data_IF_048263842423
#
_entry.id   IF_048263842423
#
_cell.length_a   1.000
_cell.length_b   1.000
_cell.length_c   1.000
_cell.angle_alpha   90.00
_cell.angle_beta   90.00
_cell.angle_gamma   90.00
#
_symmetry.space_group_name_H-M   'P 1'
#
loop_
_entity.id
_entity.type
_entity.pdbx_description
1 polymer ?
#
# COMPACT_ATOMS: atom_id res chain seq x y z
N UNK A 1 -14.89 4.46 19.77
CA UNK A 1 -15.63 3.57 19.74
C UNK A 1 -16.02 2.97 18.24
N UNK A 2 -15.80 1.86 17.60
CA UNK A 2 -16.10 1.06 16.40
C UNK A 2 -16.91 -0.14 16.75
N UNK A 3 -17.79 0.07 15.44
CA UNK A 3 -18.78 -1.50 15.52
C UNK A 3 -19.19 -1.11 14.39
N UNK A 4 -18.71 -2.76 13.38
CA UNK A 4 -18.52 -3.29 11.66
C UNK A 4 -19.45 -4.44 12.08
N UNK A 5 -20.24 -4.58 11.22
CA UNK A 5 -21.13 -6.10 10.75
C UNK A 5 -20.74 -6.23 9.32
N UNK A 6 -20.31 -6.99 9.22
CA UNK A 6 -20.26 -7.43 7.47
C UNK A 6 -21.00 -8.64 7.91
N UNK A 7 -21.96 -8.72 6.46
CA UNK A 7 -22.55 -9.98 6.60
C UNK A 7 -22.52 -10.53 4.86
N UNK A 8 -22.07 -11.65 4.66
CA UNK A 8 -21.74 -12.60 3.27
C UNK A 8 -23.27 -13.17 3.43
N UNK A 9 -24.00 -12.95 2.10
CA UNK A 9 -25.46 -13.50 1.69
C UNK A 9 -24.94 -14.70 0.81
N UNK A 10 -25.92 -15.36 0.89
CA UNK A 10 -25.29 -16.46 -0.35
C UNK A 10 -25.19 -15.95 -1.43
N UNK A 11 -23.90 -16.08 -2.21
CA UNK A 11 -23.87 -15.36 -3.58
C UNK A 11 -23.30 -16.65 -4.55
N UNK A 12 -24.24 -16.88 -5.60
CA UNK A 12 -23.70 -17.40 -6.76
C UNK A 12 -22.89 -17.38 -7.91
N UNK A 13 -22.38 -17.00 -7.33
CA UNK A 13 -21.41 -16.79 -9.03
C UNK A 13 -20.67 -18.33 -9.73
N UNK A 14 -20.66 -18.07 -11.42
CA UNK A 14 -20.21 -18.97 -11.64
C UNK A 14 -19.25 -19.65 -11.48
N UNK A 15 -18.41 -19.12 -10.73
CA UNK A 15 -17.04 -20.21 -10.03
C UNK A 15 -16.91 -19.85 -8.53
N UNK A 16 -18.24 -19.39 -7.82
CA UNK A 16 -17.81 -19.78 -6.46
C UNK A 16 -18.81 -19.96 -5.92
N UNK A 17 -19.51 -20.83 -4.70
CA UNK A 17 -20.34 -20.84 -3.64
C UNK A 17 -19.86 -20.06 -3.00
N UNK A 18 -20.25 -19.00 -1.66
CA UNK A 18 -20.23 -18.60 -0.36
C UNK A 18 -21.24 -18.84 0.28
N UNK A 19 -20.96 -19.35 1.74
CA UNK A 19 -21.67 -19.74 2.65
C UNK A 19 -22.38 -18.83 3.28
N UNK A 20 -23.32 -18.42 3.78
CA UNK A 20 -24.03 -17.23 4.86
C UNK A 20 -23.17 -17.63 6.08
N UNK A 21 -22.60 -15.96 5.91
CA UNK A 21 -21.75 -16.09 7.65
C UNK A 21 -21.84 -14.05 7.65
N UNK A 22 -22.02 -14.23 9.15
CA UNK A 22 -22.11 -13.08 9.46
C UNK A 22 -20.60 -12.98 10.63
N UNK A 23 -19.63 -11.87 10.58
CA UNK A 23 -18.44 -11.53 11.04
C UNK A 23 -18.97 -9.74 12.03
N UNK A 24 -18.66 -9.81 13.36
CA UNK A 24 -18.98 -8.95 14.08
C UNK A 24 -17.45 -8.29 14.74
N UNK A 25 -17.49 -7.23 14.34
CA UNK A 25 -16.21 -6.68 15.05
C UNK A 25 -16.61 -5.19 15.77
N UNK A 26 -15.51 -5.42 16.51
CA UNK A 26 -15.50 -4.34 17.84
C UNK A 26 -14.42 -3.77 18.39
N UNK A 27 -14.57 -2.21 18.24
CA UNK A 27 -13.23 -1.93 18.63
C UNK A 27 -13.67 -0.29 19.61
N UNK A 28 -12.21 -0.50 20.55
CA UNK A 28 -12.26 0.40 21.62
C UNK A 28 -10.54 0.84 21.87
N UNK A 29 -10.59 2.30 21.15
CA UNK A 29 -9.03 2.94 21.01
C UNK A 29 -8.69 4.18 22.51
N UNK A 30 -7.71 4.41 23.46
CA UNK A 30 -7.77 4.90 23.33
C UNK A 30 -6.09 5.91 23.24
N UNK A 31 -6.22 7.20 23.26
CA UNK A 31 -4.94 7.87 23.08
C UNK A 31 -4.38 9.20 23.82
N UNK A 32 -3.64 9.29 23.97
CA UNK A 32 -2.70 10.28 24.98
C UNK A 32 -0.92 10.82 24.37
N UNK A 33 -1.44 12.27 24.31
CA UNK A 33 -0.69 12.80 24.06
C UNK A 33 0.61 13.09 25.32
N UNK A 34 1.94 13.01 25.05
CA UNK A 34 2.22 14.32 26.78
C UNK A 34 3.57 14.77 25.92
N UNK A 35 3.75 16.13 26.40
CA UNK A 35 4.90 17.20 26.07
C UNK A 35 6.25 16.80 27.08
N UNK A 36 7.14 16.00 26.84
CA UNK A 36 7.91 15.45 27.80
C UNK A 36 9.01 16.83 28.14
N UNK A 37 9.30 17.45 26.88
CA UNK A 37 9.82 19.11 26.80
C UNK A 37 9.70 19.48 25.84
N UNK A 38 10.23 20.79 26.08
CA UNK A 38 9.69 22.39 24.58
C UNK A 38 10.24 21.28 23.31
N UNK A 39 11.06 20.20 23.13
CA UNK A 39 11.39 20.13 21.87
C UNK A 39 10.94 17.99 21.61
N UNK A 40 10.48 17.86 23.08
CA UNK A 40 10.40 16.32 22.27
C UNK A 40 8.77 15.95 23.08
N UNK A 41 7.77 15.25 22.31
CA UNK A 41 6.90 14.63 22.06
C UNK A 41 6.35 13.46 21.96
N UNK A 42 5.63 12.53 23.18
CA UNK A 42 5.34 11.46 22.73
C UNK A 42 4.02 11.34 22.41
N UNK A 43 3.74 9.95 22.14
CA UNK A 43 2.04 9.58 22.20
C UNK A 43 2.01 8.10 22.47
N UNK A 44 1.13 7.91 23.15
CA UNK A 44 0.67 6.49 23.41
C UNK A 44 -0.85 6.28 23.14
N UNK A 45 -0.82 4.58 22.55
CA UNK A 45 -2.36 4.15 22.36
C UNK A 45 -2.28 2.83 22.70
N UNK A 46 -3.84 2.53 22.91
CA UNK A 46 -3.89 1.19 23.10
C UNK A 46 -5.19 1.01 22.21
N UNK A 47 -5.57 -0.09 21.23
CA UNK A 47 -6.87 -0.49 20.96
C UNK A 47 -7.11 -1.83 21.48
N UNK A 48 -8.01 -1.91 21.94
CA UNK A 48 -8.77 -3.40 22.06
C UNK A 48 -9.83 -3.84 20.71
N UNK A 49 -9.41 -4.50 20.38
CA UNK A 49 -10.53 -5.38 19.52
C UNK A 49 -11.17 -6.71 19.66
N UNK A 50 -12.56 -6.57 19.20
CA UNK A 50 -12.80 -7.92 19.39
C UNK A 50 -13.73 -8.17 18.24
N UNK A 51 -13.42 -9.54 17.77
CA UNK A 51 -13.86 -10.08 16.22
C UNK A 51 -14.66 -11.61 17.01
N UNK A 52 -15.82 -11.48 16.65
CA UNK A 52 -16.65 -12.91 16.22
C UNK A 52 -16.47 -14.35 16.28
N UNK A 53 -15.02 -14.13 15.20
CA UNK A 53 -14.44 -15.07 14.36
C UNK A 53 -12.80 -15.43 14.71
N UNK A 54 -11.98 -14.10 14.80
CA UNK A 54 -10.50 -14.57 15.27
C UNK A 54 -9.97 -13.84 16.74
N UNK A 55 -11.19 -13.75 17.73
CA UNK A 55 -11.48 -13.70 18.97
C UNK A 55 -10.76 -12.15 19.20
N UNK A 56 -9.99 -11.79 20.23
CA UNK A 56 -9.54 -10.19 20.71
C UNK A 56 -8.58 -10.51 20.66
N UNK A 57 -7.42 -8.91 20.66
CA UNK A 57 -6.01 -8.33 20.59
C UNK A 57 -6.06 -6.67 21.45
N UNK A 58 -5.21 -7.03 22.27
CA UNK A 58 -4.56 -5.44 22.53
C UNK A 58 -3.76 -5.44 21.67
N UNK A 59 -3.81 -3.84 21.39
CA UNK A 59 -2.78 -3.47 19.95
C UNK A 59 -2.15 -2.22 20.67
N UNK A 60 -1.22 -2.03 21.22
CA UNK A 60 -0.16 -0.93 22.17
C UNK A 60 0.38 -0.51 20.42
N UNK A 61 0.57 1.35 20.73
CA UNK A 61 1.04 1.71 20.14
C UNK A 61 1.95 3.05 20.69
N UNK A 62 3.50 3.55 20.06
CA UNK A 62 4.23 4.51 21.12
C UNK A 62 4.58 4.99 19.96
N UNK A 63 5.06 6.25 20.02
CA UNK A 63 5.54 7.44 18.83
C UNK A 63 6.04 8.55 19.75
N UNK A 64 7.22 8.78 19.05
CA UNK A 64 8.32 10.09 20.05
C UNK A 64 8.77 10.66 18.36
N UNK A 65 8.12 12.12 19.22
CA UNK A 65 9.20 13.05 18.61
C UNK A 65 9.40 14.19 18.65
N UNK A 66 11.19 14.23 18.28
CA UNK A 66 11.99 14.99 18.78
C UNK A 66 12.31 16.30 18.01
N UNK A 67 11.93 17.18 17.99
CA UNK A 67 12.22 18.57 17.21
C UNK A 67 12.96 19.49 17.60
N UNK A 68 14.32 19.66 17.46
CA UNK A 68 15.32 20.53 18.48
C UNK A 68 15.61 21.45 17.31
N UNK A 69 14.64 21.69 16.32
CA UNK A 69 14.59 23.50 15.63
C UNK A 69 13.43 23.08 15.09
N UNK A 70 12.57 24.61 14.67
CA UNK A 70 11.54 24.51 13.94
C UNK A 70 11.99 23.65 12.08
N UNK A 71 13.03 23.64 11.73
CA UNK A 71 13.51 23.36 10.60
C UNK A 71 13.50 21.38 10.42
N UNK A 72 13.71 20.78 11.71
CA UNK A 72 14.45 19.61 11.98
C UNK A 72 13.50 18.35 12.76
N UNK A 73 12.65 17.59 12.45
CA UNK A 73 11.61 16.54 12.82
C UNK A 73 12.65 15.71 12.77
N UNK A 74 12.75 13.95 13.90
CA UNK A 74 12.81 13.25 14.24
C UNK A 74 11.63 12.34 14.61
N UNK A 75 11.47 10.79 14.10
CA UNK A 75 9.87 10.32 14.93
C UNK A 75 10.54 9.08 14.85
N UNK A 76 10.44 8.57 16.19
CA UNK A 76 9.80 7.01 16.17
C UNK A 76 9.19 6.55 16.69
N UNK A 77 8.86 5.25 15.63
CA UNK A 77 7.56 4.81 16.10
C UNK A 77 7.21 3.17 16.42
N UNK A 78 6.91 2.36 17.28
CA UNK A 78 6.17 1.16 17.53
C UNK A 78 4.93 0.75 17.61
N UNK A 79 4.17 0.00 16.53
CA UNK A 79 3.24 -0.34 16.31
C UNK A 79 2.38 -1.79 16.45
N UNK A 80 1.64 -2.14 17.28
CA UNK A 80 0.93 -3.66 17.14
C UNK A 80 0.16 -3.38 16.16
N UNK A 81 -0.24 -5.11 15.57
CA UNK A 81 -1.70 -4.75 14.59
C UNK A 81 -1.89 -6.11 14.92
N UNK A 82 -3.36 -6.02 14.54
CA UNK A 82 -4.35 -7.29 14.76
C UNK A 82 -5.14 -7.47 13.14
N UNK A 83 -4.89 -8.33 12.68
CA UNK A 83 -5.70 -8.39 11.39
C UNK A 83 -6.53 -10.09 11.19
N UNK A 84 -7.85 -9.44 11.16
CA UNK A 84 -8.64 -11.00 11.16
C UNK A 84 -9.07 -11.48 9.87
N UNK A 85 -9.33 -12.84 9.63
CA UNK A 85 -9.53 -13.04 8.25
C UNK A 85 -10.20 -12.18 7.34
N UNK A 86 -10.56 -12.25 5.99
CA UNK A 86 -11.50 -11.26 5.56
C UNK A 86 -12.30 -12.50 5.34
N UNK A 87 -13.90 -11.96 4.71
CA UNK A 87 -15.07 -13.40 4.59
C UNK A 87 -14.72 -14.21 3.80
N UNK A 88 -14.16 -13.42 2.75
CA UNK A 88 -13.82 -14.75 1.36
C UNK A 88 -12.87 -15.79 1.99
N UNK A 89 -12.09 -15.25 2.89
CA UNK A 89 -11.13 -16.65 3.64
C UNK A 89 -11.92 -17.28 4.60
N UNK A 90 -13.04 -17.00 4.93
CA UNK A 90 -13.51 -17.82 6.01
C UNK A 90 -15.00 -18.02 5.40
N UNK A 91 -15.13 -17.85 4.38
CA UNK A 91 -16.75 -18.14 3.95
C UNK A 91 -16.84 -18.47 2.44
N UNK A 92 -15.72 -18.72 1.83
CA UNK A 92 -15.27 -19.57 0.45
C UNK A 92 -15.41 -21.11 0.43
N UNK A 93 -16.37 -21.40 0.09
CA UNK A 93 -16.46 -23.71 0.24
C UNK A 93 -15.18 -24.18 -0.08
N UNK A 94 -14.75 -22.98 -1.34
CA UNK A 94 -13.59 -23.77 -2.22
C UNK A 94 -12.60 -23.37 -1.60
N UNK A 95 -11.91 -22.30 -0.79
CA UNK A 95 -10.83 -21.68 -0.37
C UNK A 95 -11.15 -21.67 1.02
N UNK A 96 -11.60 -22.04 1.98
CA UNK A 96 -11.69 -21.61 3.76
C UNK A 96 -11.02 -22.40 3.67
N UNK A 97 -10.61 -22.18 5.50
CA UNK A 97 -9.96 -23.18 6.15
C UNK A 97 -10.83 -22.61 7.35
N UNK A 98 -11.44 -23.77 8.09
CA UNK A 98 -12.45 -23.21 9.06
C UNK A 98 -11.34 -22.60 10.90
N UNK A 99 -10.54 -23.06 10.43
CA UNK A 99 -9.24 -23.12 11.85
C UNK A 99 -8.46 -21.38 11.47
N UNK A 100 -8.55 -20.14 10.26
CA UNK A 100 -7.96 -19.59 10.20
C UNK A 100 -7.91 -18.57 11.52
N UNK A 101 -6.64 -18.24 11.57
CA UNK A 101 -5.98 -17.05 12.85
C UNK A 101 -5.98 -16.13 12.03
N UNK A 102 -6.04 -14.73 12.94
CA UNK A 102 -5.88 -13.97 12.73
C UNK A 102 -4.22 -13.81 12.19
N UNK A 103 -3.78 -12.64 11.34
CA UNK A 103 -2.53 -12.16 11.58
C UNK A 103 -2.31 -11.16 12.50
N UNK A 104 -0.73 -11.24 12.92
CA UNK A 104 -0.55 -10.54 14.14
C UNK A 104 0.65 -10.01 13.59
N UNK A 105 1.03 -8.52 13.47
CA UNK A 105 2.34 -8.10 13.33
C UNK A 105 3.12 -6.57 14.63
N UNK A 106 3.93 -6.66 14.15
CA UNK A 106 5.01 -4.93 14.50
C UNK A 106 5.61 -4.55 13.67
N UNK A 107 5.20 -2.98 13.85
CA UNK A 107 5.82 -1.94 12.92
C UNK A 107 6.55 -1.46 13.50
N UNK A 108 8.11 -0.60 12.66
CA UNK A 108 9.02 -0.10 13.82
C UNK A 108 9.46 0.77 12.76
N UNK A 109 9.64 1.85 12.90
CA UNK A 109 9.73 3.30 11.91
C UNK A 109 10.70 4.18 12.65
N UNK A 110 11.60 4.83 11.42
CA UNK A 110 12.24 5.90 12.38
C UNK A 110 12.56 7.08 10.96
N UNK A 111 11.74 8.51 11.43
CA UNK A 111 12.07 9.32 10.27
C UNK A 111 12.75 10.55 10.55
N UNK A 112 13.30 11.37 9.58
CA UNK A 112 13.67 12.48 9.49
C UNK A 112 12.74 13.48 8.46
N UNK A 113 12.60 14.70 9.18
CA UNK A 113 12.05 15.84 8.30
C UNK A 113 12.73 16.99 8.47
N UNK A 114 13.16 17.23 7.52
CA UNK A 114 14.16 18.33 7.34
C UNK A 114 13.50 19.67 6.16
N UNK A 115 13.35 20.69 6.82
CA UNK A 115 12.45 21.59 5.95
C UNK A 115 13.90 23.02 6.35
N UNK A 116 14.15 23.33 5.51
CA UNK A 116 15.68 24.34 5.32
C UNK A 116 14.81 25.54 5.23
N UNK A 117 14.35 25.77 4.14
CA UNK A 117 13.31 26.96 4.08
C UNK A 117 11.57 26.53 3.60
N UNK A 118 11.20 27.35 3.34
CA UNK A 118 9.70 27.55 2.92
C UNK A 118 9.66 26.68 1.45
N UNK A 119 10.74 26.51 0.74
CA UNK A 119 10.87 26.17 -0.33
C UNK A 119 11.04 24.45 -0.39
N UNK A 120 11.96 24.23 0.67
CA UNK A 120 12.32 22.63 0.28
C UNK A 120 11.98 22.08 1.63
N UNK A 121 12.12 20.69 0.85
CA UNK A 121 11.82 19.83 1.98
C UNK A 121 12.54 18.04 1.78
N UNK A 122 13.00 17.78 2.93
CA UNK A 122 13.74 16.11 2.58
C UNK A 122 12.98 15.56 3.92
N UNK A 123 12.56 14.49 3.20
CA UNK A 123 11.66 13.27 3.87
C UNK A 123 12.89 12.11 4.14
N UNK A 124 13.28 11.50 5.22
CA UNK A 124 13.25 10.17 4.92
C UNK A 124 12.77 9.25 6.31
N UNK A 125 12.55 7.96 5.92
CA UNK A 125 11.66 7.07 6.99
C UNK A 125 12.14 5.80 6.21
N UNK A 126 12.60 4.72 7.18
CA UNK A 126 13.02 3.24 7.32
C UNK A 126 11.84 2.51 8.54
N UNK A 127 11.71 1.59 7.62
CA UNK A 127 10.52 0.65 8.31
C UNK A 127 11.19 -0.89 8.71
N UNK A 128 10.75 -1.24 9.53
CA UNK A 128 10.54 -2.81 9.46
C UNK A 128 9.23 -3.18 9.92
N UNK A 129 8.47 -4.21 9.59
CA UNK A 129 7.65 -5.04 9.47
C UNK A 129 7.62 -6.24 9.87
N UNK A 130 7.10 -7.30 10.93
CA UNK A 130 7.41 -8.42 11.24
C UNK A 130 5.89 -8.84 11.55
N UNK A 131 5.37 -9.93 10.85
CA UNK A 131 3.94 -10.31 10.27
C UNK A 131 4.04 -11.53 10.88
N UNK A 132 3.38 -12.40 11.77
CA UNK A 132 2.78 -13.71 11.71
C UNK A 132 1.73 -14.01 11.26
N UNK A 133 1.72 -15.83 11.27
CA UNK A 133 0.29 -16.03 10.72
C UNK A 133 -0.60 -15.49 9.60
N UNK A 134 0.14 -14.81 8.75
CA UNK A 134 -0.42 -14.24 7.52
C UNK A 134 -0.84 -15.34 6.91
N UNK A 135 -2.11 -15.02 6.23
CA UNK A 135 -2.91 -15.81 5.45
C UNK A 135 -2.66 -15.71 3.69
N UNK A 136 -2.50 -17.02 3.11
CA UNK A 136 -2.10 -17.11 2.02
C UNK A 136 -2.26 -18.22 1.21
N UNK A 137 -2.88 -18.59 0.07
CA UNK A 137 -3.08 -19.66 -0.69
C UNK A 137 -2.64 -20.90 -0.64
N UNK A 138 -2.09 -21.96 0.30
CA UNK A 138 -1.35 -22.99 0.59
C UNK A 138 -1.11 -23.82 -1.15
N UNK A 139 -0.71 -23.05 -1.89
CA UNK A 139 -0.01 -23.52 -3.67
C UNK A 139 0.66 -25.22 -3.12
N UNK A 140 1.35 -25.70 -2.30
CA UNK A 140 1.51 -26.64 -1.88
C UNK A 140 0.80 -27.70 -1.88
N UNK A 141 -0.11 -27.62 -2.24
CA UNK A 141 -1.21 -28.80 -2.21
C UNK A 141 -1.61 -28.55 -3.62
N UNK A 142 -2.33 -29.67 -4.39
CA UNK A 142 -2.82 -29.51 -5.64
C UNK A 142 -4.00 -28.76 -6.16
N UNK A 143 -4.11 -27.99 -7.32
CA UNK A 143 -5.13 -26.75 -7.68
C UNK A 143 -6.06 -27.29 -6.99
N UNK A 144 -7.10 -28.22 -7.50
CA UNK A 144 -8.14 -28.29 -7.08
C UNK A 144 -8.48 -28.10 -5.00
N UNK A 145 -7.43 -28.33 -4.65
CA UNK A 145 -7.04 -28.29 -2.62
C UNK A 145 -6.98 -27.29 -2.81
N UNK A 146 -6.51 -26.56 -2.78
CA UNK A 146 -5.62 -25.28 -2.42
C UNK A 146 -7.18 -24.22 -1.80
N UNK A 147 -6.33 -23.62 -0.29
CA UNK A 147 -7.42 -22.87 0.22
C UNK A 147 -6.13 -22.29 1.04
N UNK A 148 -7.06 -20.90 1.60
CA UNK A 148 -6.38 -20.13 2.49
C UNK A 148 -6.03 -20.68 3.54
N UNK A 149 -4.21 -20.68 4.35
CA UNK A 149 -3.67 -21.02 5.61
C UNK A 149 -2.90 -19.67 5.88
N UNK A 150 -2.52 -20.05 7.30
CA UNK A 150 -1.92 -19.08 8.15
C UNK A 150 -0.10 -20.00 7.96
N UNK A 151 0.19 -19.68 6.66
CA UNK A 151 1.18 -20.16 6.48
C UNK A 151 2.73 -19.45 6.29
N UNK A 152 2.41 -18.21 7.17
CA UNK A 152 3.88 -17.97 6.63
C UNK A 152 4.04 -16.81 7.59
N UNK A 153 5.46 -16.67 7.48
CA UNK A 153 5.62 -15.00 8.22
C UNK A 153 6.07 -14.57 7.65
N UNK A 154 6.04 -13.47 7.79
CA UNK A 154 6.83 -12.11 6.87
C UNK A 154 7.20 -11.07 7.53
N UNK A 155 8.48 -10.80 6.92
CA UNK A 155 9.42 -9.90 7.56
C UNK A 155 9.47 -8.32 6.01
N UNK A 156 8.90 -7.45 5.93
CA UNK A 156 9.51 -6.13 5.58
C UNK A 156 10.60 -5.11 6.21
N UNK A 157 11.30 -5.30 5.13
CA UNK A 157 12.18 -4.09 5.69
C UNK A 157 12.60 -2.54 4.42
N UNK A 158 12.81 -1.36 4.47
CA UNK A 158 12.83 -0.71 3.74
C UNK A 158 13.28 0.81 4.46
N UNK A 159 13.21 1.50 3.30
CA UNK A 159 13.27 2.61 3.27
C UNK A 159 12.68 3.83 1.93
N UNK A 160 12.17 4.88 2.52
CA UNK A 160 11.98 6.05 1.63
C UNK A 160 12.63 7.51 1.81
N UNK A 161 12.60 8.25 0.61
CA UNK A 161 13.59 9.22 0.79
C UNK A 161 12.80 10.06 -0.46
N UNK A 162 12.16 11.16 0.12
CA UNK A 162 11.72 11.77 -0.86
C UNK A 162 12.42 13.60 -0.44
N UNK A 163 11.96 14.38 -1.34
CA UNK A 163 12.25 15.91 -1.46
C UNK A 163 11.47 16.50 -2.16
N UNK A 164 10.90 17.80 -2.09
CA UNK A 164 10.33 18.14 -2.56
C UNK A 164 10.96 20.29 -2.78
N UNK A 165 10.77 20.79 -3.90
CA UNK A 165 11.17 21.95 -4.06
C UNK A 165 10.76 22.45 -4.88
N UNK A 166 10.43 24.12 -4.39
CA UNK A 166 9.59 25.13 -4.90
C UNK A 166 10.70 25.89 -5.99
N UNK A 167 11.48 25.72 -7.11
CA UNK A 167 12.07 26.46 -8.07
C UNK A 167 11.55 27.67 -7.81
N UNK A 168 10.75 28.29 -8.29
CA UNK A 168 10.05 29.42 -8.18
C UNK A 168 8.59 29.30 -8.25
N UNK A 169 8.02 30.31 -8.19
CA UNK A 169 6.26 30.38 -8.09
C UNK A 169 5.98 29.91 -8.98
N UNK A 170 6.38 29.41 -9.89
CA UNK A 170 5.52 28.87 -11.13
C UNK A 170 6.59 27.48 -10.97
N UNK A 171 7.34 26.85 -10.41
CA UNK A 171 8.21 25.61 -10.53
C UNK A 171 8.20 24.96 -9.51
N UNK A 172 7.35 24.11 -9.21
CA UNK A 172 7.88 22.86 -8.30
C UNK A 172 8.00 20.96 -8.65
N UNK A 173 8.97 20.59 -8.04
CA UNK A 173 9.10 19.05 -8.09
C UNK A 173 8.90 18.43 -6.63
N UNK A 174 9.08 17.08 -7.00
CA UNK A 174 8.92 16.11 -6.36
C UNK A 174 9.58 15.26 -6.29
N UNK A 175 10.63 14.10 -5.77
CA UNK A 175 11.29 12.85 -6.18
C UNK A 175 11.38 12.13 -4.67
N UNK A 176 10.82 10.63 -5.05
CA UNK A 176 10.55 10.16 -4.16
C UNK A 176 10.83 8.44 -4.20
N UNK A 177 12.31 8.22 -3.64
CA UNK A 177 12.60 6.67 -3.39
C UNK A 177 12.23 5.70 -2.46
N UNK A 178 11.62 4.75 -2.71
CA UNK A 178 11.32 3.58 -2.13
C UNK A 178 12.37 2.62 -2.33
N UNK A 179 12.50 1.93 -1.55
CA UNK A 179 13.18 0.61 -1.77
C UNK A 179 12.37 -0.33 -0.56
N UNK A 180 12.25 -1.61 -0.75
CA UNK A 180 11.55 -2.22 -0.05
C UNK A 180 11.95 -3.52 -0.17
N UNK A 181 12.28 -4.35 1.09
CA UNK A 181 12.79 -5.88 0.99
C UNK A 181 11.50 -6.54 1.71
N UNK A 182 11.29 -7.88 0.53
CA UNK A 182 10.06 -8.76 1.62
C UNK A 182 10.88 -10.42 1.33
N UNK A 183 10.88 -10.79 2.85
CA UNK A 183 11.33 -12.12 2.94
C UNK A 183 10.45 -12.50 4.03
N UNK A 184 9.99 -14.20 3.50
CA UNK A 184 8.64 -14.36 3.45
C UNK A 184 8.99 -16.05 3.77
N UNK A 185 9.21 -16.44 5.18
CA UNK A 185 8.99 -17.99 5.61
C UNK A 185 8.11 -18.92 5.56
N UNK A 186 7.86 -19.87 4.58
CA UNK A 186 6.75 -20.55 4.67
C UNK A 186 6.34 -21.53 5.27
N UNK A 187 6.09 -22.29 6.26
CA UNK A 187 6.27 -23.78 6.67
C UNK A 187 5.87 -24.79 5.71
N UNK A 188 5.62 -24.57 4.15
CA UNK A 188 5.86 -25.79 2.68
C UNK A 188 6.43 -25.09 2.07
N UNK A 189 7.84 -24.74 2.19
CA UNK A 189 8.93 -24.96 1.49
C UNK A 189 8.62 -23.87 -0.16
N UNK A 190 7.63 -23.40 -0.32
CA UNK A 190 7.60 -22.80 -1.43
C UNK A 190 7.54 -21.17 -1.77
N UNK A 191 9.03 -20.76 -2.24
CA UNK A 191 9.06 -19.23 -2.42
C UNK A 191 7.94 -18.24 -2.60
N UNK A 192 7.47 -17.83 -1.86
CA UNK A 192 6.43 -16.50 -2.10
C UNK A 192 6.83 -15.49 -3.27
N UNK A 193 6.86 -14.82 -4.24
CA UNK A 193 7.18 -13.93 -5.25
C UNK A 193 5.94 -12.72 -4.42
N UNK A 194 6.18 -11.31 -3.69
CA UNK A 194 5.93 -10.66 -3.32
C UNK A 194 5.74 -9.85 -4.18
N UNK A 195 4.47 -9.06 -4.81
CA UNK A 195 4.53 -8.32 -6.09
C UNK A 195 4.90 -7.04 -5.59
N UNK A 196 5.43 -6.80 -4.87
CA UNK A 196 5.81 -5.61 -4.33
C UNK A 196 7.97 -5.49 -5.11
N UNK A 197 7.48 -3.92 -5.80
CA UNK A 197 8.93 -3.99 -6.22
C UNK A 197 9.98 -3.80 -5.16
N UNK A 198 11.24 -4.07 -5.66
CA UNK A 198 12.25 -3.68 -4.62
C UNK A 198 12.28 -2.59 -4.86
N UNK A 199 12.46 -1.44 -5.95
CA UNK A 199 12.73 -0.32 -5.93
C UNK A 199 11.60 0.28 -7.22
N UNK A 200 11.16 1.62 -6.32
CA UNK A 200 9.93 2.42 -6.83
C UNK A 200 10.60 3.81 -6.85
N UNK A 201 10.94 4.44 -7.90
CA UNK A 201 11.11 5.95 -8.36
C UNK A 201 9.46 6.91 -8.34
N UNK A 202 9.37 7.52 -7.59
CA UNK A 202 8.38 8.79 -8.18
C UNK A 202 9.09 10.17 -8.44
N UNK A 203 8.80 10.32 -9.83
CA UNK A 203 9.36 12.18 -10.28
C UNK A 203 7.89 12.92 -10.83
N UNK A 204 7.35 14.09 -10.07
CA UNK A 204 7.14 14.98 -10.27
C UNK A 204 7.26 16.31 -10.80
N UNK A 205 6.99 17.03 -11.78
CA UNK A 205 7.27 17.98 -12.16
C UNK A 205 5.90 18.89 -12.84
N UNK A 206 5.88 19.76 -11.46
CA UNK A 206 4.40 20.93 -11.72
C UNK A 206 5.01 22.45 -12.53
N UNK A 207 4.37 23.11 -13.12
CA UNK A 207 4.61 24.21 -14.19
C UNK A 207 2.92 25.09 -13.63
N UNK A 208 3.31 25.98 -12.93
CA UNK A 208 1.83 26.52 -12.89
C UNK A 208 2.08 28.07 -13.27
N UNK A 209 0.77 29.00 -13.99
CA UNK A 209 1.33 30.46 -14.50
C UNK A 209 -0.38 30.54 -15.11
N UNK A 210 -0.60 31.70 -14.08
CA UNK A 210 -1.92 32.39 -14.08
C UNK A 210 -2.88 31.20 -14.33
N UNK A 211 -3.57 30.95 -15.21
CA UNK A 211 -4.68 30.08 -15.34
C UNK A 211 -4.16 28.67 -16.10
N UNK A 212 -3.23 28.23 -16.04
CA UNK A 212 -2.78 27.07 -16.59
C UNK A 212 -1.68 26.34 -15.58
N UNK A 213 -1.58 25.00 -15.79
CA UNK A 213 -1.41 23.86 -14.50
C UNK A 213 -0.99 22.71 -15.29
N UNK A 214 0.37 22.46 -15.29
CA UNK A 214 0.59 22.02 -16.21
C UNK A 214 2.11 20.43 -14.83
N UNK A 215 1.23 19.02 -15.28
CA UNK A 215 1.98 18.32 -14.45
C UNK A 215 2.39 17.09 -15.16
N UNK A 216 3.74 17.02 -15.01
CA UNK A 216 4.74 15.52 -15.72
C UNK A 216 4.76 14.87 -14.46
N UNK A 217 4.76 13.54 -14.28
CA UNK A 217 4.75 13.03 -13.49
C UNK A 217 5.44 11.40 -14.71
N UNK A 218 6.66 10.86 -13.87
CA UNK A 218 6.82 9.74 -14.06
C UNK A 218 7.22 8.92 -12.62
N UNK A 219 6.67 7.17 -13.11
CA UNK A 219 7.18 6.33 -12.03
C UNK A 219 8.32 5.40 -12.66
N UNK A 220 9.20 5.14 -12.34
CA UNK A 220 10.30 3.58 -12.56
C UNK A 220 9.78 2.52 -11.34
N UNK A 221 9.98 1.59 -11.50
CA UNK A 221 9.87 0.66 -11.13
C UNK A 221 10.79 -0.60 -11.24
N UNK A 222 11.21 -0.91 -10.38
CA UNK A 222 13.08 -1.41 -10.56
C UNK A 222 12.50 -3.12 -9.46
N UNK A 223 13.40 -4.36 -10.77
CA UNK A 223 13.33 -5.21 -9.91
C UNK A 223 11.64 -5.75 -9.13
N UNK A 224 11.11 -5.77 -10.01
CA UNK A 224 9.42 -6.31 -9.47
C UNK A 224 9.38 -8.21 -9.56
N UNK A 225 9.66 -8.30 -8.26
CA UNK A 225 9.71 -10.15 -8.23
C UNK A 225 8.60 -10.47 -9.33
N UNK A 226 9.37 -11.76 -9.95
CA UNK A 226 7.83 -12.23 -10.45
C UNK A 226 8.31 -13.97 -10.17
N UNK A 227 7.63 -14.28 -9.59
CA UNK A 227 7.37 -15.66 -8.85
C UNK A 227 7.90 -16.96 -9.38
N UNK A 228 8.16 -16.42 -10.89
CA UNK A 228 9.05 -17.69 -11.50
C UNK A 228 9.81 -17.61 -12.33
N UNK A 229 10.64 -16.23 -11.62
CA UNK A 229 12.37 -16.26 -12.93
C UNK A 229 12.27 -15.90 -13.99
N UNK A 230 11.17 -16.42 -14.64
CA UNK A 230 10.70 -16.18 -16.34
C UNK A 230 9.57 -15.35 -16.52
N UNK A 231 10.03 -14.05 -16.60
CA UNK A 231 8.72 -13.40 -16.82
C UNK A 231 8.77 -13.03 -18.68
N UNK A 232 8.57 -14.01 -19.41
CA UNK A 232 8.38 -13.89 -21.22
C UNK A 232 7.77 -12.49 -21.01
N UNK A 233 7.36 -11.81 -20.72
CA UNK A 233 6.18 -10.08 -21.24
C UNK A 233 6.62 -9.83 -20.92
N UNK A 234 6.90 -9.15 -19.74
CA UNK A 234 7.06 -7.81 -19.05
C UNK A 234 8.74 -8.18 -18.31
N UNK A 235 9.11 -6.71 -18.28
CA UNK A 235 10.34 -6.15 -18.21
C UNK A 235 10.19 -5.91 -16.02
N UNK A 236 11.27 -6.90 -15.64
CA UNK A 236 11.11 -6.39 -13.89
C UNK A 236 11.31 -5.10 -13.59
N UNK A 237 12.00 -4.22 -14.38
CA UNK A 237 12.49 -2.47 -14.64
C UNK A 237 11.39 -2.21 -15.84
N UNK A 238 10.44 -0.70 -15.28
CA UNK A 238 9.91 -0.21 -16.19
C UNK A 238 9.89 1.07 -15.78
N UNK A 239 9.31 2.50 -16.78
CA UNK A 239 8.95 3.26 -16.76
C UNK A 239 7.81 3.83 -17.48
N UNK A 240 7.00 4.32 -16.41
CA UNK A 240 5.70 4.94 -17.03
C UNK A 240 5.63 6.53 -17.00
N UNK A 241 5.30 7.35 -17.89
CA UNK A 241 5.21 8.67 -18.11
C UNK A 241 3.61 9.35 -18.26
N UNK A 242 3.12 9.88 -17.24
CA UNK A 242 1.77 10.67 -17.38
C UNK A 242 2.26 12.22 -17.46
N UNK A 243 1.22 13.10 -18.58
CA UNK A 243 0.75 14.59 -18.11
C UNK A 243 -0.34 14.88 -17.77
N UNK A 244 -0.63 15.34 -17.24
CA UNK A 244 -1.26 16.59 -17.32
C UNK A 244 -2.04 18.26 -17.36
N UNK A 245 -2.51 18.83 -18.49
CA UNK A 245 -2.92 20.17 -18.32
C UNK A 245 -3.85 20.66 -17.75
N UNK A 246 -4.40 21.17 -16.88
CA UNK A 246 -5.06 22.07 -16.18
C UNK A 246 -5.22 23.11 -16.83
N UNK A 247 -6.72 23.82 -17.05
CA UNK A 247 -6.96 25.14 -17.43
C UNK A 247 -8.01 26.01 -16.49
N UNK A 248 -7.77 26.96 -15.66
CA UNK A 248 -8.80 27.58 -14.89
C UNK A 248 -9.65 28.68 -16.35
N UNK A 249 -10.78 28.04 -16.50
CA UNK A 249 -11.71 29.00 -17.27
C UNK A 249 -12.19 30.21 -16.55
N UNK A 250 -13.16 29.65 -15.60
CA UNK A 250 -13.63 30.37 -14.85
C UNK A 250 -13.49 29.86 -12.91
N UNK A 251 -14.12 30.98 -12.00
CA UNK A 251 -13.47 30.91 -11.04
C UNK A 251 -14.09 29.46 -10.00
N UNK A 252 -15.04 28.81 -10.77
CA UNK A 252 -15.72 27.41 -10.26
C UNK A 252 -15.47 26.57 -11.32
N UNK A 253 -14.69 26.84 -12.97
CA UNK A 253 -15.17 25.99 -13.90
C UNK A 253 -13.41 25.74 -14.20
N UNK A 254 -13.33 24.16 -14.30
CA UNK A 254 -11.70 23.87 -14.79
C UNK A 254 -11.55 22.97 -16.00
N UNK A 255 -11.04 23.32 -17.28
CA UNK A 255 -10.90 22.25 -17.99
C UNK A 255 -9.74 21.62 -17.38
N UNK A 256 -9.63 20.24 -17.60
CA UNK A 256 -8.55 19.16 -18.38
C UNK A 256 -8.14 17.97 -19.14
N UNK A 257 -6.81 17.65 -19.71
CA UNK A 257 -6.58 16.99 -20.25
C UNK A 257 -5.57 16.09 -19.91
N UNK A 258 -5.27 14.81 -19.78
CA UNK A 258 -4.61 13.90 -19.18
C UNK A 258 -4.07 13.26 -20.30
N UNK A 259 -3.06 12.68 -20.39
CA UNK A 259 -2.44 11.49 -21.27
C UNK A 259 -1.73 10.26 -20.44
N UNK A 260 -2.21 9.21 -19.76
CA UNK A 260 -1.82 8.32 -19.07
C UNK A 260 -1.01 7.73 -20.09
N UNK A 261 0.58 6.86 -19.60
CA UNK A 261 1.27 6.05 -19.81
C UNK A 261 2.03 6.69 -21.80
N UNK A 262 2.50 7.95 -21.51
CA UNK A 262 3.12 9.06 -22.83
C UNK A 262 3.28 7.74 -23.76
N UNK A 263 4.61 6.88 -23.01
CA UNK A 263 5.18 6.01 -24.12
C UNK A 263 4.77 5.17 -24.62
N UNK A 264 3.37 4.51 -24.25
CA UNK A 264 2.85 3.53 -24.70
C UNK A 264 3.84 2.02 -24.10
N UNK A 265 4.35 2.52 -22.73
CA UNK A 265 5.40 0.94 -21.94
C UNK A 265 4.33 0.32 -21.86
N UNK A 266 4.25 -1.33 -22.37
CA UNK A 266 3.59 -2.60 -21.35
C UNK A 266 4.30 -2.87 -20.57
N UNK A 267 3.39 -2.86 -19.63
CA UNK A 267 3.51 -3.21 -17.95
C UNK A 267 2.43 -3.75 -17.02
N UNK A 268 2.99 -4.16 -15.98
CA UNK A 268 1.39 -4.92 -15.05
C UNK A 268 2.39 -4.93 -13.92
N UNK A 269 1.54 -4.51 -12.74
CA UNK A 269 1.73 -4.13 -11.39
C UNK A 269 1.08 -5.57 -10.87
N UNK A 270 1.41 -6.31 -11.31
CA UNK A 270 0.73 -8.18 -10.59
C UNK A 270 0.78 -9.04 -11.87
N UNK A 271 1.46 -10.12 -10.99
CA UNK A 271 1.40 -11.51 -11.80
C UNK A 271 0.99 -12.33 -10.52
N UNK A 272 0.14 -13.51 -11.50
CA UNK A 272 -0.55 -14.45 -10.80
C UNK A 272 0.52 -15.46 -10.97
N UNK A 273 1.53 -15.76 -10.18
CA UNK A 273 2.35 -16.59 -10.53
C UNK A 273 1.57 -18.72 -10.08
N UNK A 274 0.38 -18.70 -9.51
CA UNK A 274 -0.56 -19.53 -9.12
C UNK A 274 -0.69 -20.52 -10.55
N UNK A 275 -0.44 -19.67 -11.47
CA UNK A 275 -1.32 -20.37 -13.20
C UNK A 275 -2.63 -20.24 -13.16
N UNK A 276 -2.87 -18.96 -12.45
CA UNK A 276 -4.36 -18.65 -12.40
C UNK A 276 -5.63 -19.97 -12.04
N UNK A 277 -6.90 -19.45 -12.08
CA UNK A 277 -8.26 -19.95 -12.30
C UNK A 277 -7.92 -21.47 -13.12
N UNK A 278 -7.42 -20.71 -14.30
CA UNK A 278 -7.78 -21.90 -15.38
C UNK A 278 -6.29 -22.32 -15.85
N UNK A 279 -5.40 -22.24 -14.83
CA UNK A 279 -3.79 -23.11 -15.41
C UNK A 279 -3.19 -22.37 -16.42
N UNK A 280 -3.12 -21.25 -16.50
CA UNK A 280 -2.53 -20.36 -17.58
C UNK A 280 -1.96 -19.34 -16.29
N UNK A 281 -0.92 -18.96 -17.13
CA UNK A 281 0.01 -17.36 -16.80
C UNK A 281 -0.84 -16.55 -16.93
N UNK A 282 -1.11 -15.64 -16.13
CA UNK A 282 -2.63 -14.66 -16.08
C UNK A 282 -1.77 -13.69 -15.66
N UNK A 283 -1.91 -12.55 -16.61
CA UNK A 283 -1.72 -11.57 -16.81
C UNK A 283 -2.12 -10.27 -16.92
N UNK A 284 -2.48 -9.47 -16.08
CA UNK A 284 -2.78 -7.99 -15.98
C UNK A 284 -2.34 -6.88 -16.53
N UNK A 285 -2.51 -7.15 -17.75
CA UNK A 285 -1.51 -5.93 -18.25
C UNK A 285 -2.19 -4.76 -17.61
N UNK A 286 -1.63 -3.92 -17.75
CA UNK A 286 -2.27 -2.42 -17.47
C UNK A 286 -2.50 -1.49 -18.46
N UNK A 287 -3.47 -0.67 -18.68
CA UNK A 287 -3.77 0.26 -19.83
C UNK A 287 -2.88 0.76 -20.51
N UNK A 288 -2.62 0.97 -21.98
CA UNK A 288 -1.71 1.16 -22.63
C UNK A 288 -1.89 2.99 -23.06
N UNK A 289 -1.45 3.39 -23.26
CA UNK A 289 -1.69 4.73 -23.85
C UNK A 289 -2.94 5.41 -24.00
N UNK A 290 -3.23 6.29 -22.81
CA UNK A 290 -5.12 6.72 -23.11
C UNK A 290 -5.17 8.29 -22.49
N UNK A 291 -6.40 8.37 -23.28
CA UNK A 291 -6.47 9.83 -22.85
C UNK A 291 -7.76 10.26 -22.50
N UNK A 292 -7.99 11.41 -21.74
CA UNK A 292 -8.63 11.81 -21.24
C UNK A 292 -9.12 13.51 -20.75
N UNK A 293 -10.48 13.85 -21.29
CA UNK A 293 -10.68 15.14 -21.19
C UNK A 293 -11.68 15.57 -20.46
N UNK A 294 -12.11 16.44 -19.95
CA UNK A 294 -13.04 17.12 -18.96
C UNK A 294 -12.91 17.97 -18.52
N UNK A 295 -14.33 18.27 -17.76
CA UNK A 295 -14.47 19.56 -16.89
C UNK A 295 -15.12 19.48 -15.40
N UNK A 296 -14.44 20.00 -14.56
CA UNK A 296 -14.81 20.02 -13.43
C UNK A 296 -15.50 21.34 -12.74
N UNK A 297 -16.61 21.35 -12.42
CA UNK A 297 -17.73 22.23 -11.57
C UNK A 297 -17.85 22.47 -10.71
N UNK A 298 -17.69 23.72 -9.84
CA UNK A 298 -18.15 23.29 -8.40
C UNK A 298 -19.40 24.16 -8.40
N UNK A 299 -20.34 24.01 -7.20
CA UNK A 299 -21.63 24.81 -7.50
C UNK A 299 -20.94 25.87 -6.17
#
# INVERSE_FOLDING_TARGET
MEYYKDQVLDYQDLAAKYSDGTVISKAVYLQDSWQLADSVKAVGSLRQDWNSYAGSKLSPALSLEYQPSEKVLYTLAYTEYFAPPKQLQIFSPDYSDEALKPEEGRVYEAGLTYIPDESSSLKMNVFHRDATDVIAVDISLPKYLRRYANIAHEKATGFTVSASKRFSEKWRSLVAYTQTKVDTERKNSSPVSTMIPHGELLLDLMYEYDKYSVLLQGRGVFDQANGRGENRFANNNYWVWNASLNYKLQKNTRLYVKVNNIFNQFYSNWDNESGGFLGFDEWYAEPGRNYQIGINYSF
#
